data_IF_889249418937
#
_entry.id   IF_889249418937
#
_cell.length_a   1.000
_cell.length_b   1.000
_cell.length_c   1.000
_cell.angle_alpha   90.00
_cell.angle_beta   90.00
_cell.angle_gamma   90.00
#
_symmetry.space_group_name_H-M   'P 1'
#
loop_
_entity.id
_entity.type
_entity.pdbx_description
1 polymer ?
#
# COMPACT_ATOMS: atom_id res chain seq x y z
N UNK A 1 16.68 3.08 12.66
CA UNK A 1 15.67 2.43 12.73
C UNK A 1 14.97 2.96 14.25
N UNK A 2 13.93 3.02 14.40
CA UNK A 2 13.72 3.67 15.56
C UNK A 2 12.24 5.21 15.51
N UNK A 3 12.53 5.37 14.23
CA UNK A 3 11.09 6.46 14.21
C UNK A 3 9.78 6.39 13.56
N UNK A 4 9.07 4.97 13.31
CA UNK A 4 7.81 4.74 12.76
C UNK A 4 7.42 3.93 12.86
N UNK A 5 6.20 3.96 13.22
CA UNK A 5 5.15 2.90 14.00
C UNK A 5 4.63 1.96 13.11
N UNK A 6 4.82 2.28 11.72
CA UNK A 6 4.83 1.37 11.12
C UNK A 6 5.82 0.20 10.52
N UNK A 7 5.16 -0.72 10.61
CA UNK A 7 5.69 -1.75 9.83
C UNK A 7 5.48 -1.91 8.46
N UNK A 8 6.70 -1.50 8.10
CA UNK A 8 7.01 -0.86 6.38
C UNK A 8 7.31 -2.39 5.50
N UNK A 9 7.32 -3.44 6.22
CA UNK A 9 7.45 -5.20 5.72
C UNK A 9 6.10 -5.43 5.58
N UNK A 10 5.48 -4.99 5.50
CA UNK A 10 3.86 -4.97 5.10
C UNK A 10 3.08 -4.63 4.52
N UNK A 11 1.95 -4.33 3.74
CA UNK A 11 1.24 -3.67 3.48
C UNK A 11 0.25 -2.98 4.28
N UNK A 12 -0.25 -2.16 4.83
CA UNK A 12 -0.95 -1.40 5.49
C UNK A 12 -2.00 -1.15 4.83
N UNK A 13 -3.73 -1.23 4.95
CA UNK A 13 -4.76 -0.36 4.77
C UNK A 13 -5.16 0.27 5.13
N UNK A 14 -5.27 1.29 4.48
CA UNK A 14 -6.33 2.37 5.47
C UNK A 14 -7.68 2.34 4.73
N UNK A 15 -8.55 2.49 5.53
CA UNK A 15 -10.11 2.95 5.11
C UNK A 15 -10.29 4.34 4.47
N UNK A 16 -10.23 4.58 3.54
CA UNK A 16 -10.35 5.60 2.31
C UNK A 16 -11.82 6.05 2.81
N UNK A 17 -11.78 6.62 4.14
CA UNK A 17 -12.84 7.53 4.71
C UNK A 17 -12.37 9.07 4.32
N UNK A 18 -13.26 9.66 2.68
CA UNK A 18 -12.11 11.13 2.43
C UNK A 18 -12.24 12.36 2.95
N UNK A 19 -13.09 12.63 3.97
CA UNK A 19 -12.77 13.44 4.98
C UNK A 19 -12.43 13.24 6.47
N UNK A 20 -11.41 12.77 6.39
CA UNK A 20 -10.76 12.86 7.59
C UNK A 20 -9.21 13.92 7.75
N UNK A 21 -9.56 15.00 8.31
CA UNK A 21 -8.19 15.92 8.42
C UNK A 21 -6.86 15.17 8.63
N UNK A 22 -6.67 13.80 8.81
CA UNK A 22 -5.25 13.17 8.81
C UNK A 22 -4.97 13.08 7.33
N UNK A 23 -5.59 13.14 6.26
CA UNK A 23 -5.23 12.97 4.50
C UNK A 23 -5.04 14.30 4.23
N UNK A 24 -5.53 15.21 4.80
CA UNK A 24 -4.88 16.31 4.90
C UNK A 24 -3.85 16.71 5.08
N UNK A 25 -3.03 16.90 6.30
CA UNK A 25 -2.23 16.65 7.11
C UNK A 25 -1.23 15.57 6.33
N UNK A 26 -1.25 14.24 6.26
CA UNK A 26 -0.39 13.51 5.35
C UNK A 26 -0.30 14.03 4.10
N UNK A 27 -0.90 15.16 2.98
CA UNK A 27 -0.75 15.84 1.75
C UNK A 27 0.37 17.29 2.05
N UNK A 28 -0.11 17.67 3.29
CA UNK A 28 1.14 18.99 3.32
C UNK A 28 2.43 18.68 3.70
N UNK A 29 2.32 17.18 4.44
CA UNK A 29 3.77 16.89 5.04
C UNK A 29 4.74 16.23 3.79
N UNK A 30 3.57 15.65 2.63
CA UNK A 30 4.09 15.08 1.25
C UNK A 30 4.48 16.24 0.53
N UNK A 31 4.04 17.39 0.61
CA UNK A 31 4.09 18.65 -0.40
C UNK A 31 5.39 18.81 0.44
N UNK A 32 5.85 19.09 1.83
CA UNK A 32 7.36 19.78 2.49
C UNK A 32 8.08 18.62 1.73
N UNK A 33 7.86 17.37 1.54
CA UNK A 33 8.96 16.33 1.42
C UNK A 33 9.70 16.87 0.22
N UNK A 34 8.41 17.05 -0.91
CA UNK A 34 8.48 16.89 -2.28
C UNK A 34 9.81 18.51 -2.61
N UNK A 35 8.92 19.41 -1.90
CA UNK A 35 9.96 20.94 -1.91
C UNK A 35 11.37 20.72 -1.60
N UNK A 36 11.45 19.95 -0.05
CA UNK A 36 13.10 20.15 0.33
C UNK A 36 13.58 19.24 -0.66
N UNK A 37 13.03 17.77 -0.99
CA UNK A 37 14.11 17.19 -2.47
C UNK A 37 14.33 17.97 -3.54
N UNK A 38 13.20 18.65 -4.33
CA UNK A 38 13.63 19.76 -5.54
C UNK A 38 14.77 20.83 -5.03
N UNK A 39 14.29 21.70 -3.80
CA UNK A 39 15.55 22.56 -3.42
C UNK A 39 17.02 22.41 -2.65
N UNK A 40 17.03 21.19 -2.41
CA UNK A 40 18.17 20.51 -1.95
C UNK A 40 19.10 21.29 -1.15
N UNK A 41 18.55 22.52 -0.53
CA UNK A 41 19.16 23.20 0.76
C UNK A 41 20.17 23.21 1.38
N UNK A 42 21.25 23.81 1.75
CA UNK A 42 22.06 23.02 3.09
C UNK A 42 21.16 22.62 4.65
N UNK A 43 21.51 21.17 4.67
CA UNK A 43 20.83 20.72 6.05
C UNK A 43 19.41 19.94 5.38
N UNK A 44 19.53 19.78 4.29
CA UNK A 44 18.06 18.50 4.24
C UNK A 44 18.75 17.42 4.55
N UNK A 45 19.88 16.77 5.18
CA UNK A 45 19.98 15.39 4.97
C UNK A 45 19.84 14.96 6.43
N UNK A 46 19.30 16.40 7.20
CA UNK A 46 18.66 16.11 8.76
C UNK A 46 17.02 16.69 8.66
N UNK A 47 16.99 17.94 7.30
CA UNK A 47 15.17 17.93 7.15
C UNK A 47 14.47 16.96 6.93
N UNK A 48 14.66 15.95 5.39
CA UNK A 48 14.49 14.92 4.91
C UNK A 48 13.73 13.75 5.94
N UNK A 49 14.60 13.53 6.44
CA UNK A 49 14.56 12.04 7.16
C UNK A 49 13.58 12.79 8.58
N UNK A 50 13.19 13.79 8.82
CA UNK A 50 12.26 14.08 10.04
C UNK A 50 11.06 14.25 9.58
N UNK A 51 11.38 14.66 8.39
CA UNK A 51 9.59 15.00 7.58
C UNK A 51 9.09 13.56 7.06
N UNK A 52 9.87 12.60 6.48
CA UNK A 52 9.84 10.90 6.56
C UNK A 52 8.94 10.62 7.59
N UNK A 53 9.94 10.81 9.43
CA UNK A 53 9.18 10.47 10.09
C UNK A 53 8.00 10.66 10.27
N UNK A 54 7.69 12.06 10.35
CA UNK A 54 6.19 12.88 10.31
C UNK A 54 5.38 12.05 9.91
N UNK A 55 6.03 11.93 8.23
CA UNK A 55 5.05 10.94 7.21
C UNK A 55 4.63 9.62 7.48
N UNK A 56 5.55 8.99 8.05
CA UNK A 56 5.19 7.51 8.41
C UNK A 56 4.23 7.55 9.87
N UNK A 57 4.63 8.58 10.69
CA UNK A 57 3.65 8.49 11.47
C UNK A 57 2.17 8.97 11.60
N UNK A 58 1.84 9.40 10.44
CA UNK A 58 0.53 10.09 10.08
C UNK A 58 0.13 8.96 9.38
N UNK A 59 0.76 8.31 8.34
CA UNK A 59 -0.09 6.83 7.91
C UNK A 59 0.11 5.98 8.78
N UNK A 60 0.75 6.19 10.13
CA UNK A 60 0.32 5.13 10.88
C UNK A 60 -1.04 5.03 11.54
N UNK A 61 -0.79 6.71 11.95
CA UNK A 61 -2.51 6.71 13.11
C UNK A 61 -3.68 6.66 12.08
N UNK A 62 -3.68 6.91 10.39
CA UNK A 62 -4.83 6.32 9.61
C UNK A 62 -4.72 5.17 9.21
N UNK A 63 -3.28 4.10 9.83
CA UNK A 63 -3.76 2.61 10.23
C UNK A 63 -4.58 2.84 11.37
N UNK A 64 -6.58 1.69 11.01
CA UNK A 64 -7.08 2.18 11.87
C UNK A 64 -6.63 0.91 12.88
N UNK A 65 -6.39 1.54 14.11
CA UNK A 65 -5.93 0.56 15.41
C UNK A 65 -6.77 -0.79 15.27
N UNK A 66 -5.68 -1.71 15.59
CA UNK A 66 -5.51 -3.36 15.02
C UNK A 66 -6.48 -3.59 16.28
N UNK A 67 -8.00 -3.09 16.06
CA UNK A 67 -9.50 -3.20 16.04
C UNK A 67 -9.48 -4.91 15.35
N UNK A 68 -9.26 -5.99 15.21
CA UNK A 68 -9.88 -7.33 15.12
C UNK A 68 -10.57 -7.94 14.20
N UNK A 69 -9.21 -7.91 13.61
CA UNK A 69 -9.84 -9.42 13.44
C UNK A 69 -11.53 -10.03 12.38
N UNK A 70 -12.09 -8.92 12.36
CA UNK A 70 -13.19 -9.19 11.31
C UNK A 70 -13.96 -8.47 10.46
N UNK A 71 -12.74 -8.27 9.78
CA UNK A 71 -13.28 -7.34 8.14
C UNK A 71 -13.63 -8.29 7.63
N UNK A 72 -14.96 -8.29 6.99
CA UNK A 72 -15.93 -9.18 6.42
C UNK A 72 -14.68 -9.85 5.42
N UNK A 73 -15.19 -11.20 4.70
CA UNK A 73 -14.49 -12.44 4.41
C UNK A 73 -14.05 -12.23 3.48
N UNK A 74 -14.71 -10.67 2.50
CA UNK A 74 -14.32 -10.38 1.06
C UNK A 74 -13.04 -9.49 1.08
N UNK A 75 -12.70 -8.66 2.92
CA UNK A 75 -11.82 -7.98 3.10
C UNK A 75 -10.40 -8.56 2.97
N UNK A 76 -10.84 -9.67 3.84
CA UNK A 76 -9.49 -10.97 4.14
C UNK A 76 -8.88 -11.45 3.06
N UNK A 77 -9.97 -11.49 2.51
CA UNK A 77 -9.44 -12.49 0.84
C UNK A 77 -8.61 -11.34 0.01
N UNK A 78 -9.47 -10.07 -0.61
CA UNK A 78 -8.78 -8.92 -0.87
C UNK A 78 -7.59 -8.57 -0.32
N UNK A 79 -7.19 -8.13 0.89
CA UNK A 79 -5.90 -8.13 1.15
C UNK A 79 -4.86 -8.93 1.37
N UNK A 80 -5.18 -10.53 1.72
CA UNK A 80 -4.43 -11.85 0.78
C UNK A 80 -3.92 -11.86 -0.62
N UNK A 81 -4.77 -11.19 -1.28
CA UNK A 81 -4.30 -11.25 -2.55
C UNK A 81 -3.68 -10.11 -2.90
N UNK A 82 -3.64 -8.86 -2.64
CA UNK A 82 -2.53 -7.74 -2.49
C UNK A 82 -1.09 -8.02 -1.80
N UNK A 83 -1.38 -9.00 -1.09
CA UNK A 83 0.25 -9.03 -0.30
C UNK A 83 0.91 -10.53 -0.96
N UNK A 84 -0.02 -11.00 -1.73
CA UNK A 84 0.79 -12.08 -2.86
C UNK A 84 0.98 -11.88 -4.00
N UNK A 85 0.39 -10.39 -4.50
CA UNK A 85 0.94 -9.60 -5.74
C UNK A 85 1.81 -9.20 -5.05
N UNK A 86 2.20 -8.41 -4.33
CA UNK A 86 2.98 -7.55 -3.77
C UNK A 86 4.21 -8.05 -3.98
N UNK A 87 4.69 -9.81 -3.36
CA UNK A 87 5.51 -10.31 -2.89
C UNK A 87 5.86 -10.97 -4.10
N UNK A 88 4.92 -11.39 -5.13
CA UNK A 88 4.93 -12.49 -6.32
C UNK A 88 4.56 -11.74 -7.71
N UNK A 89 5.04 -10.16 -8.10
CA UNK A 89 4.53 -9.66 -8.99
C UNK A 89 5.53 -10.40 -10.64
N UNK A 90 6.95 -10.80 -9.98
CA UNK A 90 7.77 -11.04 -10.80
C UNK A 90 7.83 -11.90 -11.16
N UNK A 91 7.11 -13.24 -10.18
CA UNK A 91 7.18 -14.79 -10.21
C UNK A 91 5.80 -14.96 -11.39
N UNK A 92 5.46 -13.94 -12.60
CA UNK A 92 4.39 -14.36 -13.13
C UNK A 92 3.19 -15.66 -12.85
N UNK A 93 3.09 -15.30 -11.52
CA UNK A 93 1.92 -16.47 -11.47
C UNK A 93 0.52 -16.34 -11.90
N UNK A 94 -0.18 -17.45 -11.95
CA UNK A 94 -1.58 -17.64 -12.85
C UNK A 94 -2.61 -17.28 -11.96
N UNK A 95 -3.60 -17.06 -11.93
CA UNK A 95 -4.52 -16.69 -11.46
C UNK A 95 -5.06 -17.97 -10.21
N UNK A 96 -5.00 -19.21 -10.82
CA UNK A 96 -5.30 -20.52 -9.77
C UNK A 96 -4.32 -20.80 -8.85
N UNK A 97 -3.16 -20.24 -8.60
CA UNK A 97 -2.15 -19.94 -8.20
C UNK A 97 -2.59 -19.21 -6.74
N UNK A 98 -3.20 -18.16 -7.25
CA UNK A 98 -3.60 -17.25 -5.86
C UNK A 98 -4.71 -17.91 -5.35
N UNK A 99 -5.40 -18.82 -6.22
CA UNK A 99 -6.63 -18.97 -5.30
C UNK A 99 -6.27 -20.36 -4.76
N UNK A 100 -5.53 -21.20 -4.87
CA UNK A 100 -4.65 -22.51 -4.01
C UNK A 100 -3.86 -21.52 -2.78
N UNK A 101 -3.01 -20.84 -3.13
CA UNK A 101 -2.48 -19.97 -1.93
C UNK A 101 -3.43 -19.21 -1.20
N UNK A 102 -4.48 -19.19 -1.52
CA UNK A 102 -5.85 -18.04 0.17
C UNK A 102 -6.81 -19.23 0.02
N UNK A 103 -6.64 -20.69 0.07
CA UNK A 103 -7.78 -21.67 -0.16
C UNK A 103 -9.36 -21.21 -0.28
N UNK A 104 -9.18 -20.32 -1.69
CA UNK A 104 -10.60 -19.88 -1.84
C UNK A 104 -10.88 -20.48 -3.00
N UNK A 105 -11.78 -19.72 -3.91
CA UNK A 105 -12.61 -20.47 -5.41
C UNK A 105 -12.03 -18.83 -6.07
N UNK A 106 -12.08 -19.19 -7.33
CA UNK A 106 -11.77 -18.07 -8.49
C UNK A 106 -12.86 -17.31 -8.09
N UNK A 107 -14.23 -18.02 -8.09
CA UNK A 107 -15.34 -16.60 -8.17
C UNK A 107 -15.34 -15.80 -6.86
N UNK A 108 -15.52 -16.03 -5.63
CA UNK A 108 -14.92 -15.57 -3.95
C UNK A 108 -13.44 -14.76 -3.77
N UNK A 109 -12.58 -14.90 -4.57
CA UNK A 109 -11.68 -14.25 -5.11
C UNK A 109 -11.42 -13.46 -5.57
N UNK A 110 -12.29 -13.01 -6.71
CA UNK A 110 -12.74 -12.34 -7.93
C UNK A 110 -13.84 -11.12 -7.41
N UNK A 111 -14.66 -11.55 -6.44
CA UNK A 111 -15.87 -10.86 -5.75
C UNK A 111 -14.88 -9.67 -4.90
N UNK A 112 -14.02 -10.59 -3.85
CA UNK A 112 -13.39 -9.74 -2.96
C UNK A 112 -12.67 -8.96 -3.85
N UNK A 113 -11.63 -9.10 -4.31
CA UNK A 113 -11.10 -8.17 -5.93
C UNK A 113 -11.69 -6.91 -6.41
N UNK A 114 -12.82 -7.32 -6.67
CA UNK A 114 -13.97 -6.07 -7.13
C UNK A 114 -14.55 -5.26 -5.87
N UNK A 115 -14.94 -6.10 -4.62
CA UNK A 115 -15.56 -5.35 -3.74
C UNK A 115 -14.32 -4.34 -2.59
N UNK A 116 -13.19 -4.77 -2.84
CA UNK A 116 -12.17 -4.01 -1.82
C UNK A 116 -11.18 -3.46 -2.80
N UNK A 117 -10.65 -3.95 -3.66
CA UNK A 117 -9.63 -3.36 -4.64
C UNK A 117 -9.72 -2.74 -5.88
N UNK A 118 -11.42 -2.75 -5.59
CA UNK A 118 -12.14 -2.16 -7.46
C UNK A 118 -12.23 -2.91 -8.35
N UNK A 119 -11.54 -3.88 -8.18
CA UNK A 119 -10.68 -4.83 -9.62
C UNK A 119 -10.99 -5.85 -9.36
N UNK A 120 -11.24 -6.65 -10.36
CA UNK A 120 -10.97 -8.31 -10.85
C UNK A 120 -9.47 -8.89 -10.45
N UNK A 121 -9.30 -10.16 -10.46
CA UNK A 121 -7.71 -10.10 -9.60
C UNK A 121 -6.82 -10.71 -10.79
N UNK A 122 -6.86 -10.62 -12.08
CA UNK A 122 -6.01 -10.20 -13.35
C UNK A 122 -5.70 -8.95 -13.53
N UNK A 123 -6.78 -7.44 -13.10
CA UNK A 123 -6.07 -5.72 -13.22
C UNK A 123 -5.64 -6.26 -12.25
N UNK A 124 -5.97 -6.73 -10.96
CA UNK A 124 -4.86 -6.29 -10.05
C UNK A 124 -3.45 -6.31 -10.05
N UNK A 125 -3.11 -7.66 -10.44
CA UNK A 125 -1.53 -8.35 -11.26
C UNK A 125 -1.35 -7.63 -12.28
N UNK A 126 -1.79 -7.18 -13.13
CA UNK A 126 -1.09 -6.69 -14.48
C UNK A 126 -1.11 -5.08 -13.81
N UNK A 127 -1.88 -4.12 -12.90
CA UNK A 127 -1.43 -2.99 -12.29
C UNK A 127 -0.64 -2.96 -11.61
N UNK A 128 -0.11 -3.79 -10.80
CA UNK A 128 1.27 -3.93 -9.85
C UNK A 128 2.32 -4.18 -10.42
N UNK A 129 2.33 -4.54 -11.66
CA UNK A 129 3.42 -4.96 -12.89
C UNK A 129 3.49 -4.26 -13.62
N UNK A 130 2.42 -3.46 -13.88
CA UNK A 130 2.88 -2.09 -15.16
C UNK A 130 3.50 -0.83 -14.26
N UNK A 131 3.15 -1.02 -12.68
CA UNK A 131 3.86 0.11 -11.87
C UNK A 131 5.22 0.07 -11.78
N UNK A 132 5.70 -1.49 -11.57
CA UNK A 132 7.20 -1.82 -11.33
C UNK A 132 7.93 -1.40 -12.66
N UNK A 133 7.16 -1.81 -13.79
CA UNK A 133 8.01 -1.73 -15.09
C UNK A 133 8.15 -0.32 -15.17
N UNK A 134 7.22 0.75 -14.99
CA UNK A 134 7.48 1.99 -14.42
C UNK A 134 8.18 2.63 -14.21
N UNK A 135 8.29 2.18 -13.09
CA UNK A 135 9.82 2.19 -12.27
C UNK A 135 11.05 1.75 -12.81
N UNK A 136 11.25 0.34 -12.90
CA UNK A 136 12.52 0.29 -13.36
C UNK A 136 12.66 1.35 -14.61
N UNK A 137 11.99 1.28 -15.56
CA UNK A 137 12.23 2.16 -16.81
C UNK A 137 12.91 3.95 -16.10
N UNK A 138 12.45 4.46 -15.08
CA UNK A 138 12.82 6.09 -14.47
C UNK A 138 13.87 5.23 -13.70
N UNK A 139 14.78 4.49 -13.31
CA UNK A 139 15.48 4.77 -12.15
C UNK A 139 16.33 3.35 -12.20
N UNK A 140 16.34 3.15 -13.63
CA UNK A 140 17.94 2.47 -14.33
C UNK A 140 18.44 3.16 -15.44
#
# INVERSE_FOLDING_TARGET
AGHSLLPLDRPVFTDALPQHAAWQRLATVLDMIAAEYAEAQGGSDKVLPALIAVALSQIARLAPEATDARGSSDTSLARGLRRLVDAHFRDNWPVDRYVEALATTPHLLDKAAHAVLGSGVKRVVGERRLLEAKRLLLFT
#
